data_IF_116926544980
#
_entry.id   IF_116926544980
#
_cell.length_a   1.000
_cell.length_b   1.000
_cell.length_c   1.000
_cell.angle_alpha   90.00
_cell.angle_beta   90.00
_cell.angle_gamma   90.00
#
_symmetry.space_group_name_H-M   'P 1'
#
loop_
_entity.id
_entity.type
_entity.pdbx_description
1 polymer ?
#
# COMPACT_ATOMS: atom_id res chain seq x y z
N UNK A 1 -5.51 -12.72 73.16
CA UNK A 1 -5.43 -11.15 72.83
C UNK A 1 -5.81 -11.52 71.30
N UNK A 2 -7.01 -11.33 70.38
CA UNK A 2 -7.16 -11.53 69.13
C UNK A 2 -6.81 -9.74 68.83
N UNK A 3 -6.34 -9.40 68.18
CA UNK A 3 -5.94 -7.81 67.85
C UNK A 3 -7.17 -8.21 65.96
N UNK A 4 -8.48 -7.39 66.23
CA UNK A 4 -9.45 -7.10 65.17
C UNK A 4 -8.52 -6.92 64.00
N UNK A 5 -8.53 -6.40 62.51
CA UNK A 5 -8.12 -5.82 61.63
C UNK A 5 -9.52 -5.40 60.82
N UNK A 6 -9.76 -4.30 61.07
CA UNK A 6 -10.81 -3.54 60.38
C UNK A 6 -10.66 -3.46 58.86
N UNK A 7 -10.89 -3.92 57.88
CA UNK A 7 -10.53 -3.86 56.51
C UNK A 7 -11.92 -2.52 55.96
N UNK A 8 -10.94 -1.18 56.12
CA UNK A 8 -11.91 0.10 55.25
C UNK A 8 -12.21 -0.15 53.56
N UNK A 9 -13.65 -0.19 53.43
CA UNK A 9 -14.33 -0.86 52.31
C UNK A 9 -14.30 0.84 52.14
N UNK A 10 -13.14 1.25 50.64
CA UNK A 10 -13.31 2.55 50.24
C UNK A 10 -14.12 2.21 49.08
N UNK A 11 -15.70 2.90 49.07
CA UNK A 11 -16.90 3.09 48.00
C UNK A 11 -16.27 3.87 47.08
N UNK A 12 -15.43 3.63 45.81
CA UNK A 12 -15.28 4.08 44.88
C UNK A 12 -16.68 4.86 43.93
N UNK A 13 -17.05 6.27 44.44
CA UNK A 13 -17.74 6.96 43.51
C UNK A 13 -17.71 6.89 42.35
N UNK A 14 -18.87 6.17 41.46
CA UNK A 14 -18.95 6.09 40.09
C UNK A 14 -19.09 7.48 39.72
N UNK A 15 -18.35 8.37 39.02
CA UNK A 15 -18.35 9.42 38.54
C UNK A 15 -19.24 9.08 37.29
N UNK A 16 -20.59 10.01 37.40
CA UNK A 16 -21.23 10.10 36.62
C UNK A 16 -20.36 10.49 34.82
N UNK A 17 -20.50 9.45 33.91
CA UNK A 17 -20.34 9.67 32.41
C UNK A 17 -21.61 10.78 32.29
N UNK A 18 -20.92 11.81 31.52
CA UNK A 18 -21.81 13.23 30.97
C UNK A 18 -22.72 12.66 30.43
N UNK A 19 -24.32 12.82 30.52
CA UNK A 19 -25.22 12.38 29.51
C UNK A 19 -24.91 12.45 28.00
N UNK A 20 -23.80 13.65 28.13
CA UNK A 20 -23.84 14.54 26.71
C UNK A 20 -22.77 13.33 26.03
N UNK A 21 -21.74 12.60 26.38
CA UNK A 21 -21.29 11.29 25.64
C UNK A 21 -21.65 10.32 25.00
N UNK A 22 -22.68 10.06 25.88
CA UNK A 22 -23.90 8.76 25.50
C UNK A 22 -24.64 9.42 24.47
N UNK A 23 -25.34 10.59 24.44
CA UNK A 23 -25.91 10.50 23.04
C UNK A 23 -25.00 10.71 21.81
N UNK A 24 -23.68 11.00 21.71
CA UNK A 24 -23.20 10.59 21.07
C UNK A 24 -22.38 9.56 19.93
N UNK A 25 -22.35 8.71 20.97
CA UNK A 25 -22.57 6.71 20.69
C UNK A 25 -23.26 6.27 20.13
N UNK A 26 -24.31 7.03 20.50
CA UNK A 26 -26.09 6.06 19.65
C UNK A 26 -26.07 6.84 18.40
N UNK A 27 -25.75 7.50 17.41
CA UNK A 27 -25.40 7.19 16.41
C UNK A 27 -25.33 6.05 15.66
N UNK A 28 -25.80 5.62 15.53
CA UNK A 28 -26.06 4.23 14.64
C UNK A 28 -25.26 4.23 13.54
N UNK A 29 -23.47 3.86 13.33
CA UNK A 29 -22.64 4.09 11.95
C UNK A 29 -23.56 3.45 11.03
N UNK A 30 -23.38 4.25 9.83
CA UNK A 30 -24.23 3.92 8.60
C UNK A 30 -23.54 3.92 7.88
N UNK A 31 -23.59 3.24 6.69
CA UNK A 31 -22.72 2.92 5.25
C UNK A 31 -22.55 4.75 4.42
N UNK A 32 -21.52 5.35 3.79
CA UNK A 32 -22.02 6.09 3.06
C UNK A 32 -22.73 5.64 1.64
N UNK A 33 -23.20 6.84 0.55
CA UNK A 33 -23.61 6.45 -0.16
C UNK A 33 -22.66 6.90 -0.83
N UNK A 34 -23.31 6.94 -2.29
CA UNK A 34 -22.21 6.88 -3.43
C UNK A 34 -21.91 8.20 -3.81
N UNK A 35 -23.01 9.09 -3.47
CA UNK A 35 -22.55 10.12 -3.75
C UNK A 35 -22.01 11.14 -2.52
N UNK A 36 -22.06 10.49 -0.88
CA UNK A 36 -21.09 11.16 -0.08
C UNK A 36 -19.70 10.76 -0.26
N UNK A 37 -19.66 10.07 -0.96
CA UNK A 37 -17.99 9.54 -1.24
C UNK A 37 -17.24 10.46 -1.68
N UNK A 38 -18.05 11.25 -2.30
CA UNK A 38 -17.11 12.49 -3.04
C UNK A 38 -16.18 12.25 -3.95
N UNK A 39 -16.46 10.82 -4.84
CA UNK A 39 -15.20 9.99 -5.29
C UNK A 39 -14.89 11.35 -6.62
N UNK A 40 -13.68 11.26 -7.29
CA UNK A 40 -13.08 12.07 -8.22
C UNK A 40 -13.36 11.31 -9.62
N UNK A 41 -14.18 12.23 -10.70
CA UNK A 41 -14.51 11.67 -11.87
C UNK A 41 -12.85 11.63 -12.66
N UNK A 42 -13.13 11.03 -13.83
CA UNK A 42 -12.11 10.26 -14.36
C UNK A 42 -11.37 11.30 -14.80
N UNK A 43 -11.75 12.90 -15.31
CA UNK A 43 -11.34 13.98 -15.35
C UNK A 43 -10.43 14.69 -14.53
N UNK A 44 -11.12 14.90 -13.01
CA UNK A 44 -10.83 15.35 -11.62
C UNK A 44 -9.25 14.57 -11.32
N UNK A 45 -9.64 13.34 -11.66
CA UNK A 45 -8.64 12.58 -11.48
C UNK A 45 -7.61 13.17 -12.11
N UNK A 46 -7.24 12.93 -13.40
CA UNK A 46 -6.14 13.32 -14.05
C UNK A 46 -5.29 14.43 -13.74
N UNK A 47 -5.92 15.67 -13.33
CA UNK A 47 -5.87 16.85 -12.93
C UNK A 47 -5.43 17.08 -11.31
N UNK A 48 -5.47 16.04 -10.89
CA UNK A 48 -5.44 15.96 -9.92
C UNK A 48 -3.54 15.93 -9.44
N UNK A 49 -3.06 16.59 -8.46
CA UNK A 49 -1.68 16.39 -7.68
C UNK A 49 -1.53 14.86 -7.35
N UNK A 50 -0.63 14.30 -7.69
CA UNK A 50 -0.30 12.67 -7.27
C UNK A 50 0.54 12.48 -6.44
N UNK A 51 0.74 11.73 -5.73
CA UNK A 51 1.78 11.73 -4.81
C UNK A 51 2.80 10.90 -5.61
N UNK A 52 4.09 11.31 -5.30
CA UNK A 52 5.34 10.77 -5.93
C UNK A 52 5.73 9.35 -5.07
N UNK A 53 4.47 8.46 -5.70
CA UNK A 53 5.11 7.48 -5.70
C UNK A 53 5.02 6.20 -6.73
N UNK A 54 5.73 5.84 -7.10
CA UNK A 54 5.44 4.83 -8.28
C UNK A 54 5.36 2.91 -7.94
N UNK A 55 4.73 2.41 -8.23
CA UNK A 55 4.91 1.06 -8.05
C UNK A 55 5.22 0.53 -9.34
N UNK A 56 6.35 -0.01 -8.88
CA UNK A 56 6.73 -1.07 -10.27
C UNK A 56 6.52 -2.88 -10.27
N UNK A 57 6.18 -3.61 -10.88
CA UNK A 57 5.69 -4.70 -11.15
C UNK A 57 6.60 -5.39 -12.42
N UNK A 58 7.44 -5.99 -11.58
CA UNK A 58 8.37 -7.13 -12.12
C UNK A 58 8.49 -8.55 -12.79
N UNK A 59 7.99 -8.95 -13.62
CA UNK A 59 7.94 -10.67 -14.50
C UNK A 59 6.68 -10.96 -13.65
N UNK A 60 5.45 -10.24 -13.15
CA UNK A 60 4.47 -10.45 -12.60
C UNK A 60 3.23 -11.20 -13.21
N UNK A 61 2.94 -12.59 -13.48
CA UNK A 61 2.03 -13.65 -13.74
C UNK A 61 1.01 -13.22 -14.30
N UNK A 62 0.28 -12.88 -13.13
CA UNK A 62 -1.48 -12.93 -12.86
C UNK A 62 -1.77 -11.30 -12.97
N UNK A 63 -2.41 -11.24 -14.66
CA UNK A 63 -2.86 -9.79 -14.85
C UNK A 63 -4.25 -9.56 -13.93
N UNK A 64 -4.83 -10.57 -13.25
CA UNK A 64 -5.63 -9.95 -11.91
C UNK A 64 -4.90 -9.50 -10.63
N UNK A 65 -3.61 -9.91 -10.92
CA UNK A 65 -2.83 -9.35 -9.61
C UNK A 65 -2.43 -7.78 -10.13
N UNK A 66 -1.91 -7.44 -11.50
CA UNK A 66 -1.87 -6.37 -12.17
C UNK A 66 -3.02 -4.81 -11.89
N UNK A 67 -4.27 -5.61 -12.09
CA UNK A 67 -5.21 -4.86 -12.31
C UNK A 67 -5.88 -4.33 -10.69
N UNK A 68 -5.54 -5.55 -9.91
CA UNK A 68 -5.42 -5.27 -8.50
C UNK A 68 -4.78 -3.60 -7.76
N UNK A 69 -3.41 -3.92 -8.66
CA UNK A 69 -2.49 -2.80 -8.26
C UNK A 69 -2.72 -1.59 -8.84
N UNK A 70 -3.07 -1.61 -10.19
CA UNK A 70 -4.01 -0.25 -10.78
C UNK A 70 -4.80 0.10 -9.70
N UNK A 71 -5.99 -0.59 -9.11
CA UNK A 71 -6.91 0.03 -8.34
C UNK A 71 -6.58 0.65 -6.76
N UNK A 72 -5.38 0.09 -6.42
CA UNK A 72 -4.45 0.97 -5.45
C UNK A 72 -4.13 1.61 -5.67
N UNK A 73 -3.52 1.62 -6.90
CA UNK A 73 -2.31 3.07 -7.09
C UNK A 73 -3.47 4.15 -7.53
N UNK A 74 -4.90 3.91 -8.37
CA UNK A 74 -6.22 5.00 -8.14
C UNK A 74 -6.63 5.11 -6.62
N UNK A 75 -6.70 4.33 -5.91
CA UNK A 75 -7.52 4.94 -4.19
C UNK A 75 -6.44 5.66 -3.60
N UNK A 76 -5.05 5.46 -3.88
CA UNK A 76 -3.81 6.66 -3.38
C UNK A 76 -3.61 7.41 -4.00
N UNK A 77 -4.12 8.25 -5.21
CA UNK A 77 -3.47 8.77 -5.77
C UNK A 77 -1.39 8.82 -6.26
N UNK A 78 -1.39 7.20 -6.65
CA UNK A 78 0.06 7.64 -7.00
C UNK A 78 0.53 8.25 -7.90
N UNK A 79 1.54 8.02 -8.52
CA UNK A 79 2.03 8.85 -9.59
C UNK A 79 1.67 8.33 -11.30
N UNK A 80 1.97 6.73 -10.95
CA UNK A 80 2.52 6.06 -11.86
C UNK A 80 2.25 4.23 -11.19
N UNK A 81 1.92 3.42 -12.65
CA UNK A 81 2.42 2.29 -12.21
C UNK A 81 3.30 1.90 -13.55
N UNK A 82 3.87 1.19 -12.94
CA UNK A 82 5.57 0.58 -14.23
C UNK A 82 5.45 -0.88 -14.23
N UNK A 83 5.50 -1.42 -15.73
CA UNK A 83 5.16 -3.25 -15.77
C UNK A 83 6.68 -2.98 -16.40
N UNK A 84 7.38 -4.36 -16.14
CA UNK A 84 8.53 -4.88 -16.04
C UNK A 84 8.18 -6.23 -17.09
N UNK A 85 9.23 -6.63 -17.87
CA UNK A 85 9.29 -7.94 -18.42
C UNK A 85 8.37 -8.56 -19.47
N UNK A 86 7.64 -9.63 -18.71
CA UNK A 86 6.69 -10.19 -18.95
C UNK A 86 5.24 -9.80 -17.94
N UNK A 87 5.01 -8.87 -17.82
CA UNK A 87 3.98 -8.48 -17.13
C UNK A 87 3.23 -7.76 -17.50
N UNK A 88 2.00 -8.43 -17.83
CA UNK A 88 0.85 -7.90 -18.68
C UNK A 88 0.71 -6.65 -18.08
N UNK A 89 -0.12 -5.87 -19.63
CA UNK A 89 -0.17 -4.53 -19.32
C UNK A 89 -1.25 -3.96 -20.26
N UNK A 90 -2.07 -2.90 -20.11
CA UNK A 90 -3.22 -2.66 -20.58
C UNK A 90 -3.00 -2.07 -22.00
N UNK A 91 -3.64 -2.78 -22.98
CA UNK A 91 -5.17 -3.57 -22.96
C UNK A 91 -5.39 -4.87 -22.85
N UNK A 92 -5.82 -4.98 -21.61
CA UNK A 92 -5.68 -6.53 -21.60
C UNK A 92 -7.48 -6.97 -20.45
N UNK A 93 -7.69 -7.78 -21.03
CA UNK A 93 -8.87 -8.61 -20.18
C UNK A 93 -9.33 -8.72 -18.65
N UNK A 94 -8.39 -9.68 -18.40
CA UNK A 94 -8.36 -9.60 -16.90
C UNK A 94 -7.78 -8.62 -15.78
N UNK A 95 -7.12 -7.65 -16.30
CA UNK A 95 -6.88 -6.48 -15.58
C UNK A 95 -7.81 -5.40 -15.37
N UNK A 96 -8.70 -5.22 -16.41
CA UNK A 96 -9.76 -4.57 -16.76
C UNK A 96 -10.86 -4.99 -15.62
N UNK A 97 -11.12 -6.34 -15.40
CA UNK A 97 -11.42 -7.35 -14.78
C UNK A 97 -11.62 -6.40 -12.90
N UNK A 98 -9.82 -6.42 -12.90
CA UNK A 98 -9.96 -6.25 -11.20
C UNK A 98 -9.36 -4.41 -11.13
N UNK A 99 -8.87 -4.26 -12.21
CA UNK A 99 -8.53 -2.66 -12.10
C UNK A 99 -9.71 -2.01 -11.86
N UNK A 100 -11.36 -1.99 -12.47
CA UNK A 100 -12.73 -1.80 -12.78
C UNK A 100 -12.18 0.15 -12.97
N UNK A 101 -11.55 0.29 -14.49
CA UNK A 101 -11.72 1.51 -14.89
C UNK A 101 -10.13 1.99 -14.49
N UNK A 102 -9.45 1.81 -13.79
CA UNK A 102 -8.15 2.45 -12.88
C UNK A 102 -6.85 2.43 -14.11
N UNK A 103 -7.21 1.46 -14.51
CA UNK A 103 -6.18 0.97 -16.14
C UNK A 103 -6.18 2.32 -16.78
N UNK A 104 -7.26 3.23 -17.15
CA UNK A 104 -7.84 3.86 -17.95
C UNK A 104 -7.50 5.53 -17.85
N UNK A 105 -7.00 5.54 -16.27
CA UNK A 105 -6.75 7.07 -15.44
C UNK A 105 -5.26 6.95 -14.93
N UNK A 106 -4.82 5.76 -14.31
CA UNK A 106 -3.60 6.08 -13.72
C UNK A 106 -2.72 5.84 -14.79
N UNK A 107 -1.10 6.77 -14.26
CA UNK A 107 -0.82 6.85 -15.73
C UNK A 107 0.52 5.17 -15.45
N UNK A 108 0.64 4.86 -16.73
CA UNK A 108 1.36 3.48 -16.95
C UNK A 108 2.62 3.97 -17.80
N UNK A 109 3.75 2.79 -17.48
CA UNK A 109 4.68 2.69 -19.20
C UNK A 109 4.81 0.75 -18.98
N UNK A 110 5.06 0.59 -20.06
CA UNK A 110 5.63 -0.73 -20.06
C UNK A 110 7.33 -0.71 -20.56
N UNK A 111 8.24 -1.72 -19.93
CA UNK A 111 9.85 -1.13 -19.97
C UNK A 111 9.73 -2.79 -20.35
N UNK A 112 10.86 -3.39 -21.11
CA UNK A 112 11.29 -4.76 -21.69
C UNK A 112 12.56 -4.83 -20.54
N UNK A 113 13.10 -3.69 -19.93
CA UNK A 113 14.26 -3.79 -19.72
C UNK A 113 14.28 -3.32 -18.26
N UNK A 114 14.82 -3.96 -17.35
CA UNK A 114 14.85 -3.11 -15.73
C UNK A 114 15.87 -2.01 -15.65
N UNK A 115 16.86 -1.69 -16.39
CA UNK A 115 17.67 -0.63 -16.49
C UNK A 115 17.38 0.76 -17.24
N UNK A 116 16.30 0.08 -18.16
CA UNK A 116 15.88 1.16 -18.74
C UNK A 116 14.91 1.99 -17.94
N UNK A 117 14.16 1.25 -17.11
CA UNK A 117 13.21 1.75 -16.23
C UNK A 117 14.35 2.29 -14.92
N UNK A 118 14.65 1.62 -14.64
CA UNK A 118 15.98 2.36 -13.27
C UNK A 118 16.28 3.58 -13.62
N UNK A 119 17.23 4.08 -14.80
CA UNK A 119 17.69 5.23 -15.57
C UNK A 119 16.30 6.22 -15.15
N UNK A 120 15.53 5.27 -16.40
CA UNK A 120 14.21 6.90 -16.00
C UNK A 120 13.57 6.85 -15.06
N UNK A 121 13.64 6.49 -13.43
CA UNK A 121 13.37 6.88 -12.22
C UNK A 121 14.24 7.67 -11.37
N UNK A 122 15.33 7.01 -11.80
CA UNK A 122 16.58 7.94 -11.09
C UNK A 122 16.53 9.28 -11.84
N UNK A 123 15.91 9.38 -13.04
CA UNK A 123 16.07 10.82 -13.92
C UNK A 123 15.14 11.51 -13.21
N UNK A 124 14.06 11.02 -12.76
CA UNK A 124 12.97 11.50 -11.97
C UNK A 124 13.10 12.09 -10.55
N UNK A 125 14.31 11.98 -10.25
CA UNK A 125 14.91 11.96 -8.86
C UNK A 125 14.27 10.84 -7.47
N UNK A 126 13.89 9.31 -8.32
CA UNK A 126 13.12 8.76 -7.38
C UNK A 126 14.09 7.38 -6.58
N UNK A 127 13.79 7.55 -5.56
CA UNK A 127 14.53 6.76 -4.38
C UNK A 127 14.19 5.03 -5.16
N UNK A 128 14.30 3.77 -5.17
CA UNK A 128 13.98 2.55 -5.46
C UNK A 128 14.17 1.45 -4.13
N UNK A 129 12.93 0.66 -3.87
CA UNK A 129 13.25 -0.44 -3.15
C UNK A 129 12.46 -1.19 -3.50
N UNK A 130 13.01 -2.29 -3.22
CA UNK A 130 12.52 -3.58 -3.74
C UNK A 130 11.67 -4.17 -2.72
N UNK A 131 10.69 -4.85 -2.75
CA UNK A 131 10.16 -5.33 -1.64
C UNK A 131 10.10 -6.91 -1.70
N UNK A 132 11.00 -7.35 -0.60
CA UNK A 132 11.62 -8.94 -0.65
C UNK A 132 12.43 -8.52 0.71
N UNK A 133 12.27 -10.45 1.07
CA UNK A 133 13.41 -10.63 2.01
C UNK A 133 14.81 -10.92 1.65
N UNK A 134 15.76 -10.10 2.34
CA UNK A 134 16.87 -10.16 2.25
C UNK A 134 17.71 -9.84 3.59
N UNK A 135 18.80 -10.45 3.70
CA UNK A 135 20.04 -10.23 4.51
C UNK A 135 20.19 -8.28 5.08
N UNK A 136 19.48 -8.17 4.39
CA UNK A 136 19.79 -6.23 4.99
C UNK A 136 18.66 -5.74 4.68
N UNK A 137 17.67 -6.24 4.64
CA UNK A 137 16.28 -5.98 4.56
C UNK A 137 15.45 -4.90 5.41
N UNK A 138 15.05 -3.88 5.27
CA UNK A 138 14.81 -2.73 6.69
C UNK A 138 12.76 -3.14 6.82
N UNK A 139 12.58 -4.00 8.49
CA UNK A 139 11.21 -3.73 7.91
C UNK A 139 10.37 -2.72 7.71
N UNK A 140 9.02 -3.00 7.17
CA UNK A 140 7.94 -2.13 6.40
C UNK A 140 7.55 -0.94 7.82
N UNK A 141 7.82 -1.72 8.84
CA UNK A 141 6.96 -0.94 10.04
C UNK A 141 8.12 0.81 10.91
N UNK A 142 9.71 0.29 10.43
CA UNK A 142 10.29 0.71 10.59
C UNK A 142 11.00 1.84 9.43
N UNK A 143 10.92 1.13 8.04
CA UNK A 143 10.91 1.50 7.02
C UNK A 143 10.33 3.77 6.83
N UNK A 144 11.32 4.20 6.98
CA UNK A 144 10.91 5.63 6.56
C UNK A 144 11.44 6.44 4.99
N UNK A 145 10.24 6.32 3.87
CA UNK A 145 10.00 6.39 2.61
C UNK A 145 10.31 7.46 2.48
N UNK A 146 11.27 7.77 1.33
CA UNK A 146 11.90 8.86 0.90
C UNK A 146 10.64 9.66 0.20
N UNK A 147 10.67 10.98 -0.35
CA UNK A 147 9.74 12.19 -0.95
C UNK A 147 9.21 11.33 -1.90
N UNK A 148 10.17 11.07 -3.05
CA UNK A 148 9.51 11.12 -4.21
C UNK A 148 10.54 8.80 -4.25
N UNK A 149 9.18 8.22 -4.29
CA UNK A 149 9.62 6.43 -4.21
C UNK A 149 9.10 5.92 -5.07
N UNK A 150 10.17 4.89 -5.97
CA UNK A 150 9.70 4.14 -6.56
C UNK A 150 10.08 2.30 -5.76
N UNK A 151 8.47 1.84 -5.73
CA UNK A 151 8.52 0.65 -4.94
C UNK A 151 8.42 -0.54 -5.79
N UNK A 152 9.24 -1.87 -5.85
CA UNK A 152 9.27 -2.56 -7.04
C UNK A 152 8.85 -3.83 -6.08
N UNK A 153 7.91 -4.59 -6.91
CA UNK A 153 6.97 -6.08 -6.67
C UNK A 153 7.44 -6.94 -7.21
N UNK A 154 8.30 -8.30 -7.16
CA UNK A 154 8.65 -9.07 -7.88
C UNK A 154 7.26 -10.33 -8.41
N UNK A 155 7.91 -11.35 -9.10
CA UNK A 155 7.18 -12.74 -9.83
C UNK A 155 6.44 -13.33 -8.48
N UNK A 156 5.51 -13.89 -8.60
CA UNK A 156 4.86 -15.08 -7.45
C UNK A 156 5.80 -15.80 -6.85
N UNK A 157 6.59 -16.38 -7.52
CA UNK A 157 7.26 -17.48 -7.09
C UNK A 157 8.93 -16.90 -7.08
N UNK A 158 9.44 -16.53 -8.23
CA UNK A 158 10.69 -15.85 -7.71
C UNK A 158 10.88 -15.20 -6.88
N UNK A 159 9.81 -13.68 -6.74
CA UNK A 159 10.09 -12.72 -5.83
C UNK A 159 10.83 -11.92 -6.83
N UNK A 160 11.47 -10.56 -6.04
CA UNK A 160 12.52 -9.10 -7.21
C UNK A 160 13.82 -10.67 -7.73
N UNK A 161 14.13 -10.28 -8.85
CA UNK A 161 15.18 -10.65 -9.53
C UNK A 161 16.36 -10.13 -8.59
N UNK A 162 17.56 -11.31 -8.31
CA UNK A 162 18.88 -10.31 -8.39
C UNK A 162 19.46 -9.95 -8.25
N UNK A 163 19.49 -9.39 -9.90
CA UNK A 163 20.09 -8.33 -10.28
C UNK A 163 19.06 -6.88 -10.64
N UNK A 164 17.64 -6.96 -10.27
CA UNK A 164 17.05 -5.58 -9.85
C UNK A 164 17.59 -5.36 -8.76
N UNK A 165 16.97 -6.12 -7.30
CA UNK A 165 17.74 -6.48 -6.03
C UNK A 165 19.43 -4.86 -6.09
N UNK A 166 19.94 -5.65 -7.05
CA UNK A 166 21.45 -4.89 -6.91
C UNK A 166 21.04 -2.94 -7.67
N UNK A 167 20.11 -3.02 -8.17
CA UNK A 167 20.25 -1.55 -9.37
C UNK A 167 19.31 -0.93 -8.55
N UNK A 168 18.34 -1.36 -7.08
CA UNK A 168 17.78 -0.57 -5.89
C UNK A 168 18.98 0.03 -4.83
N UNK A 169 18.00 0.91 -4.20
CA UNK A 169 18.75 1.67 -3.26
C UNK A 169 18.68 1.00 -1.59
N UNK A 170 18.11 -0.07 -1.71
CA UNK A 170 17.80 -1.14 -0.87
C UNK A 170 16.18 -1.88 -0.50
N UNK A 171 16.25 -2.66 -0.18
CA UNK A 171 14.89 -3.71 0.29
C UNK A 171 14.32 -3.58 1.80
N UNK A 172 12.67 -3.52 1.60
CA UNK A 172 11.65 -3.28 2.35
C UNK A 172 11.17 -4.67 2.79
N UNK A 173 11.16 -5.57 3.57
CA UNK A 173 10.38 -6.19 4.33
C UNK A 173 9.19 -6.33 4.71
N UNK A 174 7.83 -6.65 4.66
CA UNK A 174 6.68 -7.24 5.47
C UNK A 174 6.96 -8.21 6.59
N UNK A 175 7.09 -7.69 7.59
CA UNK A 175 7.11 -9.16 8.92
C UNK A 175 6.02 -10.16 8.61
N UNK A 176 6.26 -11.35 8.32
CA UNK A 176 5.73 -12.63 8.23
C UNK A 176 6.05 -13.80 9.50
N UNK A 177 4.98 -13.88 9.95
CA UNK A 177 4.70 -14.48 11.70
C UNK A 177 4.16 -16.07 11.12
N UNK A 178 4.03 -15.92 10.05
CA UNK A 178 2.94 -17.39 9.82
C UNK A 178 4.05 -18.61 9.07
N UNK A 179 3.66 -19.75 8.53
CA UNK A 179 4.17 -20.80 8.31
C UNK A 179 4.64 -20.36 6.65
N UNK A 180 3.62 -19.47 6.18
CA UNK A 180 3.77 -19.08 4.51
C UNK A 180 4.98 -18.55 4.32
N UNK A 181 6.09 -18.51 3.31
CA UNK A 181 6.96 -17.62 3.29
C UNK A 181 6.83 -16.31 2.20
N UNK A 182 5.65 -16.15 1.93
CA UNK A 182 5.31 -15.06 0.77
C UNK A 182 3.68 -14.88 0.97
N UNK A 183 3.60 -13.43 0.77
CA UNK A 183 2.41 -13.02 0.95
C UNK A 183 1.47 -12.88 -1.26
N UNK A 184 0.35 -12.91 -1.52
CA UNK A 184 0.30 -12.27 -2.84
C UNK A 184 0.44 -10.90 -3.37
N UNK A 185 0.63 -11.06 -4.27
CA UNK A 185 1.28 -9.83 -4.56
C UNK A 185 0.52 -8.50 -4.58
N UNK A 186 -0.17 -8.65 -5.00
CA UNK A 186 -1.64 -7.24 -4.94
C UNK A 186 -1.75 -6.88 -2.94
N UNK A 187 -1.99 -8.08 -2.56
CA UNK A 187 -1.64 -7.72 -0.62
C UNK A 187 -0.90 -7.24 -0.73
N UNK A 188 0.42 -7.60 -0.50
CA UNK A 188 2.08 -7.51 -0.01
C UNK A 188 2.04 -5.76 -0.73
N UNK A 189 1.71 -5.24 -1.98
CA UNK A 189 1.67 -3.74 -2.84
C UNK A 189 0.50 -2.93 -2.24
N UNK A 190 -0.60 -3.68 -1.77
CA UNK A 190 -1.75 -3.22 -1.06
C UNK A 190 -0.75 -2.24 0.90
N UNK A 191 -0.36 -3.58 0.92
CA UNK A 191 0.06 -3.02 2.44
C UNK A 191 1.71 -2.15 2.59
N UNK A 192 2.33 -2.66 1.76
CA UNK A 192 3.57 -1.42 1.31
C UNK A 192 3.20 -0.34 0.49
N UNK A 193 2.62 -0.15 0.06
CA UNK A 193 1.83 1.43 -0.79
C UNK A 193 1.13 2.18 0.06
N UNK A 194 0.47 1.77 0.86
CA UNK A 194 -0.47 2.41 2.16
C UNK A 194 0.44 2.65 3.25
N UNK A 195 1.58 2.12 3.80
CA UNK A 195 2.72 2.33 4.72
C UNK A 195 3.41 3.24 4.14
N UNK A 196 3.65 3.51 2.97
CA UNK A 196 4.12 4.86 2.41
C UNK A 196 3.26 5.83 2.35
N UNK A 197 2.14 5.75 1.98
CA UNK A 197 1.26 7.39 1.71
C UNK A 197 0.76 7.26 2.78
N UNK A 198 0.41 6.60 3.93
CA UNK A 198 -0.24 6.72 4.92
C UNK A 198 -0.03 8.41 6.32
N UNK A 199 1.04 8.56 5.89
CA UNK A 199 2.00 10.04 6.26
C UNK A 199 1.82 11.31 5.35
N UNK A 200 1.52 10.73 4.03
CA UNK A 200 1.11 12.09 3.09
C UNK A 200 -0.48 12.28 3.13
N UNK A 201 -1.38 11.82 3.41
CA UNK A 201 -3.05 11.91 3.36
C UNK A 201 -2.97 12.88 4.65
#
# INVERSE_FOLDING_TARGET
MRKLIFIHLSILTLHSIPLALSSRLLLAMRKLTMDELNRKSASEFRESSKLPVVAVLENVRSAYNVGSVFRTADAFLLEAVYLQGYTAFPPHKEIKKTALGAEETVTWKHFKVMEELVAELRAGGYSIFAIEQTDGSIPLHAFHAPEKIALVFGNEVTGVEQSTIALCDGTVEIPQLGMKHSLNISVAAGIALWEVVKSRI
#
